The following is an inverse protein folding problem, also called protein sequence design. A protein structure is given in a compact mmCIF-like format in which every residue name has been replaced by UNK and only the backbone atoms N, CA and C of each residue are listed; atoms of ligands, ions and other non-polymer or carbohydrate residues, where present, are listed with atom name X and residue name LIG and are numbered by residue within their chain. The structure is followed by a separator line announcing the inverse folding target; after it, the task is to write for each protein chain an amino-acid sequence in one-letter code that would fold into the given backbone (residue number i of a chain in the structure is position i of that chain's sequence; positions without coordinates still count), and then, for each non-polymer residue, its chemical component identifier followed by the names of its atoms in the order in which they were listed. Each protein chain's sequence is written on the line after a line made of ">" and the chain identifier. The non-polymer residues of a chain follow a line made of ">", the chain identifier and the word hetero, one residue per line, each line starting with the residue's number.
data_IF_150076435219
#
_entry.id   IF_150076435219
#
_cell.length_a   1.000
_cell.length_b   1.000
_cell.length_c   1.000
_cell.angle_alpha   90.00
_cell.angle_beta   90.00
_cell.angle_gamma   90.00
#
_symmetry.space_group_name_H-M   'P 1'
#
loop_
_entity.id
_entity.type
_entity.pdbx_description
1 polymer ?
#
# COMPACT_ATOMS: atom_id res chain seq x y z
N UNK A 1 20.51 -22.46 3.05
CA UNK A 1 20.54 -21.05 2.24
C UNK A 1 20.08 -20.57 4.07
N UNK A 2 21.33 -19.87 4.56
CA UNK A 2 21.73 -19.49 5.52
C UNK A 2 20.38 -17.50 5.52
N UNK A 3 18.75 -18.07 5.89
CA UNK A 3 18.11 -16.78 5.97
C UNK A 3 18.49 -15.95 7.23
N UNK A 4 18.65 -15.03 6.98
CA UNK A 4 18.57 -13.90 8.31
C UNK A 4 17.22 -12.84 8.12
N UNK A 5 17.15 -12.50 9.43
CA UNK A 5 16.33 -11.64 8.99
C UNK A 5 16.72 -9.83 9.72
N UNK A 6 16.29 -8.98 8.52
CA UNK A 6 16.69 -7.63 9.03
C UNK A 6 15.24 -6.76 9.36
N UNK A 7 15.22 -5.81 10.85
CA UNK A 7 13.99 -5.37 11.32
C UNK A 7 14.70 -3.98 10.68
N UNK A 8 13.59 -3.44 9.95
CA UNK A 8 13.45 -2.11 9.74
C UNK A 8 12.19 -1.54 10.26
N UNK A 9 12.68 0.12 10.58
CA UNK A 9 11.42 0.83 11.24
C UNK A 9 10.97 1.60 9.98
N UNK A 10 10.08 1.90 9.07
CA UNK A 10 9.78 2.67 8.28
C UNK A 10 8.93 3.79 9.09
N UNK A 11 9.34 5.44 8.40
CA UNK A 11 8.85 6.64 8.90
C UNK A 11 8.37 7.19 7.48
N UNK A 12 7.25 7.12 7.58
CA UNK A 12 6.21 8.05 6.21
C UNK A 12 7.00 9.72 6.61
N UNK A 13 7.56 10.14 5.45
CA UNK A 13 7.37 11.35 5.05
C UNK A 13 6.58 12.28 3.96
N UNK A 14 5.97 11.20 3.21
CA UNK A 14 5.08 11.63 2.26
C UNK A 14 3.68 10.95 2.70
N UNK A 15 2.59 11.17 2.51
CA UNK A 15 1.36 9.86 2.62
C UNK A 15 1.41 8.71 1.68
N UNK A 16 0.90 7.63 2.52
CA UNK A 16 0.90 6.42 2.21
C UNK A 16 -0.49 6.27 1.70
N UNK A 17 -1.08 5.95 -0.03
CA UNK A 17 -2.07 6.17 -0.46
C UNK A 17 -2.27 4.44 -0.77
N UNK A 18 -2.97 3.78 -0.08
CA UNK A 18 -3.22 2.15 -0.53
C UNK A 18 -4.51 2.46 -2.09
N UNK A 19 -4.64 0.80 -3.25
CA UNK A 19 -5.19 0.79 -3.75
C UNK A 19 -4.72 -0.67 -3.52
N UNK A 20 -5.86 -1.49 -2.94
CA UNK A 20 -6.21 -2.88 -2.74
C UNK A 20 -6.72 -3.07 -4.45
N UNK A 21 -6.29 -3.91 -5.77
CA UNK A 21 -6.75 -3.76 -7.20
C UNK A 21 -7.86 -5.38 -6.88
N UNK A 22 -6.99 -5.83 -6.13
CA UNK A 22 -7.87 -7.53 -7.06
C UNK A 22 -9.36 -7.68 -5.91
N UNK A 23 -9.79 -6.89 -5.11
CA UNK A 23 -11.12 -6.94 -4.69
C UNK A 23 -11.84 -6.22 -6.32
N UNK A 24 -11.15 -5.71 -6.65
CA UNK A 24 -11.68 -4.56 -8.19
C UNK A 24 -11.46 -5.38 -9.27
N UNK A 25 -10.74 -6.32 -9.82
CA UNK A 25 -10.45 -6.83 -10.25
C UNK A 25 -10.76 -8.56 -10.55
N UNK A 26 -11.04 -9.24 -9.54
CA UNK A 26 -11.74 -10.36 -9.28
C UNK A 26 -13.32 -10.34 -9.54
N UNK A 27 -13.63 -11.23 -10.91
CA UNK A 27 -14.99 -11.26 -11.05
C UNK A 27 -15.81 -11.89 -9.69
N UNK A 28 -15.75 -12.62 -8.97
CA UNK A 28 -16.19 -13.20 -7.94
C UNK A 28 -16.51 -12.08 -6.30
N UNK A 29 -15.15 -11.50 -6.63
CA UNK A 29 -15.17 -10.55 -5.24
C UNK A 29 -16.79 -10.00 -4.56
N UNK A 30 -17.33 -9.97 -3.96
CA UNK A 30 -18.28 -9.28 -3.80
C UNK A 30 -18.25 -7.96 -3.45
N UNK A 31 -17.17 -7.42 -2.93
CA UNK A 31 -17.28 -5.87 -3.23
C UNK A 31 -17.24 -5.50 -4.74
N UNK A 32 -16.84 -6.07 -5.81
CA UNK A 32 -16.70 -5.76 -7.15
C UNK A 32 -18.65 -6.00 -7.97
N UNK A 33 -19.06 -6.97 -7.34
CA UNK A 33 -20.28 -7.18 -7.48
C UNK A 33 -21.17 -5.60 -6.70
N UNK A 34 -21.21 -5.80 -5.54
CA UNK A 34 -21.97 -4.46 -5.04
C UNK A 34 -21.48 -3.26 -6.02
N UNK A 35 -20.46 -2.64 -5.93
CA UNK A 35 -19.92 -1.44 -7.08
C UNK A 35 -20.45 -1.69 -8.45
N UNK A 36 -20.25 -2.98 -9.27
CA UNK A 36 -21.31 -3.10 -10.52
C UNK A 36 -22.35 -2.63 -10.20
N UNK A 37 -23.28 -3.31 -9.49
CA UNK A 37 -24.76 -2.91 -8.66
C UNK A 37 -25.34 -1.66 -8.95
N UNK A 38 -24.19 -0.70 -8.08
CA UNK A 38 -24.42 0.85 -7.83
C UNK A 38 -24.03 1.60 -9.21
N UNK A 39 -22.96 1.07 -10.02
CA UNK A 39 -22.57 2.19 -10.79
C UNK A 39 -23.06 1.40 -12.09
N UNK A 40 -23.72 0.73 -12.02
CA UNK A 40 -24.61 -0.17 -13.34
C UNK A 40 -26.00 0.83 -13.67
N UNK A 41 -26.61 1.21 -12.66
CA UNK A 41 -27.29 1.93 -12.29
C UNK A 41 -27.90 3.34 -13.62
N UNK A 42 -29.04 3.30 -14.11
CA UNK A 42 -28.77 4.39 -15.38
C UNK A 42 -28.65 6.04 -14.62
N UNK A 43 -29.57 6.41 -13.67
CA UNK A 43 -29.31 7.28 -12.65
C UNK A 43 -29.22 7.02 -11.37
N UNK A 44 -27.94 7.97 -10.85
CA UNK A 44 -27.32 7.51 -9.64
C UNK A 44 -27.79 8.39 -8.64
N UNK A 45 -28.44 8.50 -7.47
CA UNK A 45 -28.80 8.99 -6.05
C UNK A 45 -27.39 9.48 -5.73
N UNK A 46 -27.70 10.73 -4.58
CA UNK A 46 -26.38 10.85 -3.84
C UNK A 46 -25.85 9.89 -3.07
N UNK A 47 -26.69 9.23 -2.81
CA UNK A 47 -26.44 8.17 -1.35
C UNK A 47 -26.13 6.67 -2.37
N UNK A 48 -26.36 6.56 -3.61
CA UNK A 48 -25.65 5.49 -4.21
C UNK A 48 -23.54 6.41 -4.59
N UNK A 49 -24.08 7.46 -4.55
CA UNK A 49 -22.46 7.77 -4.97
C UNK A 49 -21.40 7.65 -3.60
N UNK A 50 -21.96 7.81 -2.58
CA UNK A 50 -21.69 8.30 -1.21
C UNK A 50 -21.30 6.39 -0.81
N UNK A 51 -21.99 5.52 -1.18
CA UNK A 51 -22.11 4.01 -0.91
C UNK A 51 -21.03 3.80 -1.60
N UNK A 52 -20.90 3.76 -3.27
CA UNK A 52 -19.55 3.42 -4.03
C UNK A 52 -18.44 4.22 -3.51
N UNK A 53 -18.18 5.57 -2.81
CA UNK A 53 -17.15 6.35 -2.16
C UNK A 53 -16.81 5.20 -1.32
N UNK A 54 -17.65 4.83 -0.28
CA UNK A 54 -17.44 3.86 0.82
C UNK A 54 -16.89 2.28 0.49
N UNK A 55 -17.53 1.95 -0.11
CA UNK A 55 -17.09 0.36 -0.95
C UNK A 55 -15.70 0.83 -1.60
N UNK A 56 -15.53 1.68 -2.30
CA UNK A 56 -14.05 1.83 -2.87
C UNK A 56 -13.40 2.17 -1.58
N UNK A 57 -13.24 2.58 -0.95
CA UNK A 57 -12.05 3.42 0.15
C UNK A 57 -11.92 1.85 1.16
N UNK A 58 -13.04 1.23 1.51
CA UNK A 58 -12.96 0.17 2.22
C UNK A 58 -12.22 -0.98 1.13
N UNK A 59 -12.36 -1.63 0.17
CA UNK A 59 -11.61 -2.42 -0.65
C UNK A 59 -10.50 -2.00 -1.07
N UNK A 60 -9.96 -0.67 -0.98
CA UNK A 60 -8.84 -0.03 -1.30
C UNK A 60 -8.08 -0.13 0.30
N UNK A 61 -8.50 -0.31 1.50
CA UNK A 61 -7.58 -1.36 2.10
C UNK A 61 -6.81 -2.90 2.32
N UNK A 62 -5.41 -2.84 3.13
CA UNK A 62 -5.00 -4.12 3.02
C UNK A 62 -5.37 -4.02 4.34
N UNK A 63 -5.71 -5.28 5.08
CA UNK A 63 -6.49 -5.59 6.13
C UNK A 63 -5.94 -7.33 6.40
N UNK A 64 -5.12 -7.59 7.62
CA UNK A 64 -5.04 -8.78 7.95
C UNK A 64 -6.34 -9.77 8.59
N UNK A 65 -6.58 -10.77 9.06
CA UNK A 65 -7.11 -11.51 9.61
C UNK A 65 -7.81 -11.14 11.10
N UNK A 66 -7.20 -10.20 11.31
CA UNK A 66 -7.55 -8.91 12.84
C UNK A 66 -8.52 -8.16 12.12
N UNK A 67 -8.91 -7.70 10.64
CA UNK A 67 -9.75 -6.85 10.37
C UNK A 67 -8.71 -5.12 10.79
N UNK A 68 -6.71 -5.30 10.98
CA UNK A 68 -6.30 -4.25 10.84
C UNK A 68 -5.38 -4.23 9.69
N UNK A 69 -5.68 -2.85 9.63
CA UNK A 69 -4.59 -2.19 8.10
C UNK A 69 -2.98 -2.64 8.26
N UNK A 70 -2.65 -3.27 7.14
CA UNK A 70 -1.24 -3.41 7.13
C UNK A 70 -0.74 -2.72 6.07
N UNK A 71 1.03 -3.27 6.03
CA UNK A 71 1.87 -2.84 4.55
C UNK A 71 2.17 -4.54 4.36
N UNK A 72 1.30 -4.90 3.44
CA UNK A 72 1.58 -6.23 2.53
C UNK A 72 2.80 -6.53 2.36
N UNK A 73 3.57 -7.83 2.55
CA UNK A 73 4.52 -7.96 2.17
C UNK A 73 5.01 -7.80 0.74
N UNK A 74 4.14 -8.36 -0.12
CA UNK A 74 4.21 -8.02 -1.93
C UNK A 74 4.22 -6.66 -2.21
N UNK A 75 3.75 -5.89 -1.32
CA UNK A 75 3.46 -4.45 -1.94
C UNK A 75 4.76 -4.04 -1.39
N UNK A 76 5.57 -4.40 -0.13
CA UNK A 76 7.32 -3.88 -0.19
C UNK A 76 8.42 -4.68 -1.03
N UNK A 77 8.28 -5.98 -1.45
CA UNK A 77 9.11 -6.67 -2.37
C UNK A 77 8.88 -5.74 -3.67
N UNK A 78 7.64 -5.47 -4.13
CA UNK A 78 7.51 -5.08 -4.91
C UNK A 78 8.19 -3.53 -5.75
N UNK A 79 8.05 -2.80 -4.43
CA UNK A 79 8.68 -1.18 -3.95
C UNK A 79 10.23 -1.41 -3.77
N UNK A 80 10.98 -2.48 -3.17
CA UNK A 80 11.77 -2.56 -3.17
C UNK A 80 12.65 -3.18 -4.61
N UNK A 81 12.09 -4.11 -5.36
CA UNK A 81 12.89 -4.37 -6.45
C UNK A 81 12.89 -3.09 -7.24
N UNK A 82 11.63 -2.02 -7.38
CA UNK A 82 11.51 -1.04 -8.00
C UNK A 82 12.53 0.05 -7.51
N UNK A 83 12.92 -0.37 -6.72
CA UNK A 83 13.84 1.01 -5.94
C UNK A 83 15.59 0.15 -5.89
N UNK A 84 15.58 -1.15 -6.26
CA UNK A 84 17.09 -1.95 -6.25
C UNK A 84 17.75 -1.74 -7.81
N UNK A 85 16.61 -1.40 -8.93
CA UNK A 85 17.17 -1.55 -10.19
C UNK A 85 17.31 0.10 -10.48
N UNK A 86 17.87 0.72 -9.61
CA UNK A 86 18.65 1.72 -9.51
C UNK A 86 20.12 1.83 -9.57
N UNK A 87 20.14 0.82 -8.67
CA UNK A 87 21.73 -0.14 -8.58
C UNK A 87 22.04 -1.34 -9.67
N UNK A 88 20.85 -2.03 -10.22
CA UNK A 88 20.99 -2.96 -11.43
C UNK A 88 20.96 -4.00 -10.08
N UNK A 89 20.51 -4.37 -8.84
CA UNK A 89 20.01 -4.92 -7.87
C UNK A 89 19.10 -5.62 -7.85
N UNK A 90 18.03 -4.86 -8.99
CA UNK A 90 16.62 -5.25 -8.69
C UNK A 90 16.17 -6.84 -8.77
N UNK A 91 16.76 -7.58 -9.72
CA UNK A 91 16.42 -9.06 -10.24
C UNK A 91 17.16 -9.88 -8.78
N UNK A 92 18.15 -8.92 -8.45
CA UNK A 92 18.62 -10.03 -7.01
C UNK A 92 18.15 -9.83 -5.97
N UNK A 93 17.49 -8.47 -5.74
CA UNK A 93 16.48 -8.29 -4.78
C UNK A 93 15.18 -9.21 -4.51
N UNK A 94 14.22 -9.09 -5.84
CA UNK A 94 13.22 -10.22 -6.07
C UNK A 94 13.70 -11.56 -5.96
N UNK A 95 14.52 -12.20 -5.94
CA UNK A 95 15.27 -13.50 -6.09
C UNK A 95 15.46 -13.52 -4.57
N UNK A 96 16.34 -12.83 -3.74
CA UNK A 96 16.74 -13.00 -2.46
C UNK A 96 16.62 -12.67 -1.56
N UNK A 97 14.91 -11.52 -1.44
CA UNK A 97 14.28 -11.19 -0.22
C UNK A 97 13.30 -11.69 -0.55
N UNK A 98 12.57 -11.43 1.03
CA UNK A 98 10.89 -11.90 1.32
C UNK A 98 10.84 -10.58 2.15
N UNK A 99 9.37 -10.05 2.09
CA UNK A 99 9.01 -9.45 3.62
C UNK A 99 7.86 -10.04 4.03
N UNK A 100 7.72 -9.54 5.49
CA UNK A 100 6.76 -9.78 5.82
C UNK A 100 5.64 -9.20 6.23
N UNK A 101 4.24 -9.50 6.12
CA UNK A 101 3.30 -8.16 6.66
C UNK A 101 3.71 -7.38 7.72
N UNK A 102 3.17 -6.35 7.81
CA UNK A 102 3.59 -5.32 8.58
C UNK A 102 2.45 -4.43 9.20
N UNK A 103 2.20 -4.29 10.24
CA UNK A 103 1.26 -3.56 10.89
C UNK A 103 1.72 -1.98 10.30
N UNK A 104 0.82 -1.32 10.12
CA UNK A 104 0.82 0.11 9.84
C UNK A 104 0.31 0.91 11.23
N UNK A 105 1.47 1.88 11.44
CA UNK A 105 0.82 2.89 12.66
C UNK A 105 0.93 4.04 12.13
N UNK A 106 -0.44 4.66 12.57
CA UNK A 106 -1.30 5.82 12.29
C UNK A 106 -1.76 6.50 13.33
N UNK A 107 -2.12 7.72 13.36
CA UNK A 107 -2.86 8.45 14.71
C UNK A 107 -4.28 8.57 13.98
N UNK A 108 -5.25 7.66 14.49
CA UNK A 108 -6.29 7.85 13.98
C UNK A 108 -7.28 6.37 14.75
N UNK A 109 -8.51 6.36 14.33
CA UNK A 109 -9.60 5.15 14.69
C UNK A 109 -9.12 3.79 14.79
N UNK A 110 -8.89 2.61 14.72
CA UNK A 110 -8.82 1.66 14.34
C UNK A 110 -9.71 0.69 13.93
N UNK A 111 -10.99 1.24 14.47
CA UNK A 111 -12.41 0.63 13.84
C UNK A 111 -12.70 1.40 12.39
N UNK A 112 -12.70 0.89 11.29
CA UNK A 112 -12.73 1.12 9.97
C UNK A 112 -14.04 2.10 9.57
N UNK A 113 -15.14 1.91 10.61
CA UNK A 113 -16.54 2.64 9.92
C UNK A 113 -15.88 3.99 10.65
N UNK A 114 -15.61 4.19 11.62
CA UNK A 114 -14.66 5.19 12.65
C UNK A 114 -13.90 6.27 12.04
N UNK A 115 -12.75 5.08 11.16
CA UNK A 115 -11.71 5.83 9.90
C UNK A 115 -12.10 6.21 9.02
N UNK A 116 -12.90 5.97 8.55
CA UNK A 116 -13.95 6.05 6.98
C UNK A 116 -14.40 7.35 7.32
N UNK A 117 -15.26 7.64 8.56
CA UNK A 117 -16.19 9.05 9.42
C UNK A 117 -15.27 10.34 9.39
N UNK A 118 -14.37 9.70 10.18
CA UNK A 118 -13.11 11.27 10.03
C UNK A 118 -12.95 11.79 9.33
N UNK A 119 -12.59 11.12 7.79
CA UNK A 119 -12.19 11.54 6.96
C UNK A 119 -10.98 12.30 6.36
N UNK A 120 -10.38 12.36 7.01
CA UNK A 120 -8.88 12.38 7.01
C UNK A 120 -7.84 11.51 6.80
N UNK A 121 -8.34 9.98 6.67
CA UNK A 121 -8.24 8.85 5.99
C UNK A 121 -8.72 8.58 4.52
N UNK A 122 -9.37 9.35 3.98
CA UNK A 122 -9.69 9.51 2.98
C UNK A 122 -9.48 10.63 1.88
N UNK A 123 -9.52 10.12 0.61
CA UNK A 123 -9.00 10.81 -0.75
C UNK A 123 -9.93 10.67 -2.20
N UNK A 124 -10.45 12.03 -2.33
CA UNK A 124 -11.24 11.49 -3.22
C UNK A 124 -11.04 12.93 -4.40
N UNK A 125 -10.48 11.66 -5.45
CA UNK A 125 -9.93 12.33 -6.74
C UNK A 125 -10.51 12.15 -7.83
N UNK A 126 -10.43 13.07 -8.86
CA UNK A 126 -10.08 12.42 -10.47
C UNK A 126 -9.35 11.80 -11.38
N UNK A 127 -9.90 10.34 -11.61
CA UNK A 127 -9.11 9.63 -12.10
C UNK A 127 -9.51 9.79 -13.68
N UNK A 128 -8.80 9.58 -15.22
CA UNK A 128 -8.88 9.21 -15.89
C UNK A 128 -9.19 8.04 -16.51
N UNK A 129 -10.42 7.25 -16.70
CA UNK A 129 -11.05 6.06 -17.54
C UNK A 129 -11.09 6.18 -19.17
N UNK A 130 -10.31 5.47 -19.83
CA UNK A 130 -10.38 6.10 -21.29
C UNK A 130 -10.50 7.87 -21.47
N UNK A 131 -11.88 8.15 -22.05
CA UNK A 131 -11.95 9.72 -21.98
C UNK A 131 -12.68 9.99 -21.19
N UNK A 132 -12.69 9.58 -19.67
CA UNK A 132 -13.89 10.19 -18.84
C UNK A 132 -12.87 10.42 -17.63
N UNK A 133 -13.33 11.27 -16.75
CA UNK A 133 -13.03 11.50 -15.19
C UNK A 133 -14.17 11.08 -14.94
N UNK A 134 -13.50 10.10 -13.81
CA UNK A 134 -13.90 9.66 -12.80
C UNK A 134 -13.60 9.77 -11.17
N UNK A 135 -14.47 10.26 -10.48
CA UNK A 135 -14.10 10.16 -8.52
C UNK A 135 -13.87 9.08 -8.59
N UNK A 136 -12.88 9.08 -7.90
CA UNK A 136 -12.27 7.77 -7.07
C UNK A 136 -12.22 7.84 -5.54
N UNK A 137 -12.42 7.22 -4.61
CA UNK A 137 -11.81 7.27 -3.24
C UNK A 137 -11.36 6.74 -2.56
N UNK A 138 -10.04 6.93 -2.03
CA UNK A 138 -8.95 5.76 -2.00
C UNK A 138 -8.79 6.01 -0.43
N UNK A 139 -8.03 5.18 0.82
CA UNK A 139 -7.37 5.37 1.17
C UNK A 139 -6.00 6.11 1.65
N UNK A 140 -5.92 7.15 2.56
CA UNK A 140 -4.78 8.22 2.56
C UNK A 140 -4.36 8.15 4.11
N UNK A 141 -2.95 7.61 4.34
CA UNK A 141 -2.50 8.21 5.51
C UNK A 141 -1.24 8.81 5.63
N UNK A 142 -1.27 10.25 6.45
CA UNK A 142 -0.89 11.35 6.07
C UNK A 142 0.09 11.43 7.09
N UNK A 143 0.20 10.81 7.96
CA UNK A 143 1.37 10.43 8.98
C UNK A 143 1.03 9.05 9.28
N UNK A 144 2.50 8.36 9.07
CA UNK A 144 2.23 6.72 9.11
C UNK A 144 3.71 6.06 9.35
N UNK A 145 3.81 4.85 10.19
CA UNK A 145 5.21 4.48 9.88
C UNK A 145 4.52 2.78 10.37
N UNK A 146 5.49 2.42 9.93
CA UNK A 146 5.59 0.64 9.74
C UNK A 146 6.95 -0.40 10.52
N UNK A 147 6.60 -1.23 11.53
CA UNK A 147 8.12 -1.79 11.36
C UNK A 147 7.90 -3.18 10.59
N UNK A 148 8.90 -3.14 9.92
CA UNK A 148 8.81 -4.39 8.93
C UNK A 148 10.13 -5.62 9.00
N UNK A 149 9.92 -6.75 8.43
CA UNK A 149 10.69 -7.46 8.60
C UNK A 149 10.78 -8.20 7.46
N UNK A 150 12.03 -8.37 6.67
CA UNK A 150 12.65 -8.42 5.39
C UNK A 150 13.76 -9.71 5.76
N UNK A 151 13.50 -10.81 5.43
CA UNK A 151 13.96 -12.66 5.35
C UNK A 151 14.85 -11.61 3.89
N UNK A 152 16.33 -12.27 3.98
CA UNK A 152 17.06 -11.85 2.94
C UNK A 152 18.15 -13.46 3.10
N UNK A 153 18.38 -13.88 1.98
CA UNK A 153 19.63 -14.71 1.73
C UNK A 153 21.37 -14.11 1.71
N UNK A 154 21.56 -14.43 3.05
CA UNK A 154 22.84 -13.72 2.94
C UNK A 154 23.99 -14.71 2.25
N UNK A 155 24.33 -15.37 1.55
CA UNK A 155 25.03 -16.09 0.75
C UNK A 155 24.90 -15.43 -1.10
N UNK A 156 23.54 -14.80 -1.01
CA UNK A 156 23.44 -14.46 -2.00
C UNK A 156 23.69 -12.55 -2.36
N UNK A 157 23.16 -11.92 -1.09
CA UNK A 157 22.88 -10.20 -1.45
C UNK A 157 23.41 -9.89 0.11
N UNK A 158 24.26 -8.83 0.08
CA UNK A 158 24.36 -8.43 1.44
C UNK A 158 23.70 -7.75 2.29
N UNK A 159 23.76 -7.60 3.72
CA UNK A 159 22.93 -6.60 4.41
C UNK A 159 23.22 -5.34 4.16
N UNK A 160 23.81 -4.68 3.80
CA UNK A 160 24.28 -3.22 3.40
C UNK A 160 23.43 -3.26 2.00
N UNK A 161 23.60 -3.56 1.20
CA UNK A 161 22.71 -3.52 -0.12
C UNK A 161 21.08 -3.34 -0.47
N UNK A 162 20.63 -4.38 0.69
CA UNK A 162 19.30 -4.54 1.22
C UNK A 162 18.99 -3.15 1.97
N UNK A 163 19.54 -2.51 2.65
CA UNK A 163 19.57 -1.63 3.87
C UNK A 163 19.52 -0.48 2.43
N UNK A 164 20.55 -0.06 2.08
CA UNK A 164 20.80 0.64 0.76
C UNK A 164 19.51 0.46 -0.16
N UNK A 165 18.41 -0.46 -0.61
CA UNK A 165 17.76 -0.61 -1.55
C UNK A 165 16.46 -0.23 -0.94
N UNK A 166 16.15 -0.31 0.77
CA UNK A 166 15.19 -0.02 1.42
C UNK A 166 15.43 1.59 1.49
N UNK A 167 16.58 1.97 1.86
CA UNK A 167 16.74 3.63 1.92
C UNK A 167 16.48 4.37 0.37
N UNK A 168 16.85 3.41 -0.59
CA UNK A 168 16.48 4.16 -1.59
C UNK A 168 14.98 4.11 -2.48
N UNK A 169 14.35 2.86 -1.82
CA UNK A 169 12.94 3.07 -2.01
C UNK A 169 12.36 4.14 -1.39
N UNK A 170 12.21 4.40 -0.06
CA UNK A 170 11.82 5.50 0.34
C UNK A 170 12.20 6.90 -0.19
N UNK A 171 13.40 7.40 -0.37
CA UNK A 171 13.87 8.74 -1.05
C UNK A 171 13.75 9.09 -2.31
N UNK A 172 13.50 8.08 -3.30
CA UNK A 172 13.87 8.01 -4.46
C UNK A 172 11.96 7.19 -5.38
N UNK A 173 11.86 6.03 -4.85
CA UNK A 173 11.29 5.71 -5.17
C UNK A 173 9.42 5.56 -4.73
N UNK A 174 9.20 5.67 -3.58
CA UNK A 174 8.42 5.32 -2.52
C UNK A 174 7.46 4.04 -2.80
N UNK A 175 6.47 4.08 -2.20
CA UNK A 175 5.57 2.86 -1.97
C UNK A 175 4.13 2.75 -2.37
N UNK A 176 3.36 1.62 -3.24
CA UNK A 176 1.86 2.05 -3.44
C UNK A 176 1.57 2.89 -4.41
N UNK A 177 0.67 3.57 -4.15
CA UNK A 177 -0.40 4.65 -5.40
C UNK A 177 0.79 5.86 -5.56
N UNK A 178 0.39 6.03 -6.85
CA UNK A 178 1.17 7.22 -7.58
C UNK A 178 2.47 7.49 -6.46
N UNK A 179 3.41 6.32 -7.23
CA UNK A 179 4.72 6.92 -6.50
C UNK A 179 5.26 7.66 -8.21
N UNK A 180 6.40 8.55 -8.15
CA UNK A 180 7.27 8.65 -6.75
C UNK A 180 6.96 10.01 -5.79
N UNK A 181 5.91 10.53 -6.26
CA UNK A 181 5.08 11.20 -5.11
C UNK A 181 4.82 11.24 -3.76
N UNK A 182 4.34 9.81 -3.37
CA UNK A 182 3.55 9.50 -2.00
C UNK A 182 4.13 8.27 -1.78
N UNK A 183 3.97 7.50 -0.53
CA UNK A 183 4.58 6.70 -0.02
C UNK A 183 6.03 6.55 0.44
N UNK A 184 6.65 7.36 0.74
CA UNK A 184 7.96 8.09 0.62
C UNK A 184 8.04 7.75 1.94
N UNK A 185 9.44 7.12 2.86
CA UNK A 185 9.91 7.27 4.23
C UNK A 185 11.39 6.84 4.21
N UNK A 186 11.64 7.34 5.38
CA UNK A 186 13.01 6.95 6.58
C UNK A 186 13.28 6.12 7.45
N UNK A 187 14.17 5.23 7.00
CA UNK A 187 14.59 4.00 7.01
C UNK A 187 15.78 3.81 8.36
N UNK A 188 15.11 3.30 9.21
CA UNK A 188 16.15 3.06 10.91
C UNK A 188 16.07 1.44 10.81
N UNK A 189 17.44 1.22 10.59
CA UNK A 189 17.96 -0.12 11.45
C UNK A 189 17.69 -0.40 12.99
N UNK A 190 16.86 -1.54 13.30
CA UNK A 190 16.54 -1.70 14.16
C UNK A 190 17.32 -3.15 14.99
N UNK A 191 17.23 -3.09 16.13
CA UNK A 191 18.42 -3.93 16.99
C UNK A 191 17.44 -5.16 16.96
#
# INVERSE_FOLDING_TARGET
>A
MLQKKLKLKLTGVSPLIFHNITHFINPLSELKIAIGNLTSKRKKSIDDYKEISRLEWNGGLYLNDKGRVIIPGHGLEAALNSAGKLNKLGKRINETTFCEDALLDYDGPRNLDSLFADGNFTLTVPVAVQRQKVMRTRPIFRKWSAKIVILYDSDRIDRSDVIGTAKNCGRVTGMFEWRPRNGRFEVEVLK
#
